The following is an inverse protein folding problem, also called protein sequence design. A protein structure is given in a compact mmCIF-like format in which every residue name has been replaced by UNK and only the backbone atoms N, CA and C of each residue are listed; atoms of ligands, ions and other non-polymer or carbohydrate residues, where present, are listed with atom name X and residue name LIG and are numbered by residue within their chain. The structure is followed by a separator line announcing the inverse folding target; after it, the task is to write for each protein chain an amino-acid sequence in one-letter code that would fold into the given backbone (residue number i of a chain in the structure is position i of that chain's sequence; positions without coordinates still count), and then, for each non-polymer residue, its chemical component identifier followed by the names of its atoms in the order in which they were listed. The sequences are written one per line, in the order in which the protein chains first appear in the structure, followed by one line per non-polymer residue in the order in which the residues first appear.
data_IF_841614672115
#
_entry.id   IF_841614672115
#
_cell.length_a   1.000
_cell.length_b   1.000
_cell.length_c   1.000
_cell.angle_alpha   90.00
_cell.angle_beta   90.00
_cell.angle_gamma   90.00
#
_symmetry.space_group_name_H-M   'P 1'
#
loop_
_entity.id
_entity.type
_entity.pdbx_description
1 polymer ?
#
# COMPACT_ATOMS: atom_id res chain seq x y z
N UNK A 1 31.28 -0.58 24.86
CA UNK A 1 30.30 -1.17 23.59
C UNK A 1 28.83 -0.77 24.21
N UNK A 2 28.29 0.34 24.12
CA UNK A 2 27.03 0.81 24.36
C UNK A 2 25.93 -0.43 23.79
N UNK A 3 25.18 -1.16 24.84
CA UNK A 3 23.69 -1.76 24.34
C UNK A 3 23.18 -0.75 24.68
N UNK A 4 22.50 -0.54 22.86
CA UNK A 4 21.45 0.32 22.87
C UNK A 4 19.69 0.08 23.33
N UNK A 5 19.63 0.59 24.74
CA UNK A 5 18.47 0.57 25.58
C UNK A 5 17.07 -0.03 24.12
N UNK A 6 16.61 -1.06 24.43
CA UNK A 6 15.43 -1.13 23.77
C UNK A 6 14.54 -0.20 24.53
N UNK A 7 14.43 0.56 23.54
CA UNK A 7 12.93 1.28 23.02
C UNK A 7 12.20 0.48 23.18
N UNK A 8 10.94 0.68 24.12
CA UNK A 8 9.79 -0.38 23.47
C UNK A 8 9.57 0.12 22.18
N UNK A 9 9.44 -0.86 21.42
CA UNK A 9 8.85 -0.63 20.19
C UNK A 9 7.28 -1.28 20.38
N UNK A 10 6.45 -0.06 20.27
CA UNK A 10 5.09 -0.64 20.25
C UNK A 10 4.63 -1.59 19.19
N UNK A 11 3.86 -2.66 18.71
CA UNK A 11 4.08 -2.53 17.29
C UNK A 11 3.48 -1.76 16.51
N UNK A 12 4.49 -2.10 15.12
CA UNK A 12 4.11 -0.99 14.19
C UNK A 12 3.89 -2.36 12.96
N UNK A 13 2.75 -1.61 12.23
CA UNK A 13 2.34 -2.23 10.73
C UNK A 13 4.31 -2.67 10.23
N UNK A 14 3.98 -3.63 9.10
CA UNK A 14 5.35 -3.77 8.51
C UNK A 14 5.03 -2.72 7.13
N UNK A 15 6.08 -2.16 6.62
CA UNK A 15 5.55 -1.12 5.56
C UNK A 15 4.82 -1.77 4.20
N UNK A 16 3.89 -1.29 3.86
CA UNK A 16 2.94 -1.80 2.91
C UNK A 16 1.91 -2.77 3.56
N UNK A 17 1.26 -2.67 4.87
CA UNK A 17 0.44 -3.61 5.63
C UNK A 17 -0.90 -2.55 5.37
N UNK A 18 -0.86 -1.07 5.44
CA UNK A 18 -2.04 0.19 5.23
C UNK A 18 -1.42 0.75 4.15
N UNK A 19 -0.71 0.25 2.87
CA UNK A 19 -0.88 0.96 1.95
C UNK A 19 -2.05 1.38 1.01
N UNK A 20 -3.45 0.58 1.32
CA UNK A 20 -4.24 0.81 0.08
C UNK A 20 -5.05 2.25 -0.12
N UNK A 21 -5.27 2.74 0.98
CA UNK A 21 -5.24 4.70 0.85
C UNK A 21 -5.09 5.26 -0.34
N UNK A 22 -3.30 4.88 0.24
CA UNK A 22 -2.06 5.72 -0.79
C UNK A 22 -1.93 4.95 -2.08
N UNK A 23 -2.19 3.91 -2.37
CA UNK A 23 -2.24 3.15 -3.38
C UNK A 23 -3.16 3.48 -4.74
N UNK A 24 -4.91 3.57 -3.62
CA UNK A 24 -5.80 4.08 -4.60
C UNK A 24 -6.45 5.87 -4.66
N UNK A 25 -4.89 6.46 -4.51
CA UNK A 25 -5.16 7.91 -4.22
C UNK A 25 -4.52 7.74 -5.92
N UNK A 26 -5.64 9.27 -6.22
CA UNK A 26 -5.72 9.27 -7.90
C UNK A 26 -4.53 10.76 -7.88
N UNK A 27 -3.48 10.16 -8.82
CA UNK A 27 -2.62 11.31 -9.21
C UNK A 27 -3.92 12.46 -9.85
N UNK A 28 -2.93 13.81 -9.67
CA UNK A 28 -3.64 15.25 -10.47
C UNK A 28 -3.18 15.27 -11.73
N UNK A 29 -4.33 16.08 -12.66
CA UNK A 29 -3.40 16.45 -14.08
C UNK A 29 -2.18 16.87 -14.06
N UNK A 30 -1.90 17.67 -13.31
CA UNK A 30 -0.23 18.36 -13.28
C UNK A 30 0.96 17.05 -12.76
N UNK A 31 0.77 16.49 -12.15
CA UNK A 31 1.23 15.29 -11.29
C UNK A 31 1.74 14.05 -12.72
N UNK A 32 0.01 13.97 -13.44
CA UNK A 32 -0.22 13.24 -15.03
C UNK A 32 0.69 13.65 -15.72
N UNK A 33 0.56 14.93 -16.06
CA UNK A 33 1.81 15.86 -16.58
C UNK A 33 2.99 16.07 -16.57
N UNK A 34 3.35 15.69 -15.57
CA UNK A 34 5.18 15.91 -15.06
C UNK A 34 5.59 14.32 -15.20
N UNK A 35 4.59 13.71 -15.25
CA UNK A 35 4.83 11.54 -14.99
C UNK A 35 5.30 11.21 -13.72
N UNK A 36 4.55 12.23 -12.79
CA UNK A 36 4.60 12.04 -11.10
C UNK A 36 3.46 11.36 -10.96
N UNK A 37 3.42 9.97 -11.26
CA UNK A 37 2.44 8.73 -11.13
C UNK A 37 2.92 7.55 -11.53
N UNK A 38 2.33 6.82 -10.76
CA UNK A 38 2.78 5.33 -10.38
C UNK A 38 0.85 4.20 -11.25
N UNK A 39 1.34 3.62 -12.33
CA UNK A 39 0.05 2.77 -12.79
C UNK A 39 -0.09 1.68 -11.67
N UNK A 40 -1.11 1.94 -11.04
CA UNK A 40 -1.54 0.65 -10.09
C UNK A 40 -2.42 -0.61 -10.84
N UNK A 41 -2.43 -1.74 -10.70
CA UNK A 41 -3.18 -2.76 -10.97
C UNK A 41 -3.76 -3.96 -10.07
N UNK A 42 -5.01 -3.76 -9.73
CA UNK A 42 -5.47 -4.59 -8.83
C UNK A 42 -6.28 -5.72 -9.62
N UNK A 43 -6.24 -6.95 -8.91
CA UNK A 43 -6.49 -7.89 -9.49
C UNK A 43 -7.56 -8.18 -9.03
N UNK A 44 -9.03 -8.85 -9.55
CA UNK A 44 -10.02 -9.26 -8.49
C UNK A 44 -10.27 -10.52 -8.97
N UNK A 45 -10.57 -11.65 -8.31
CA UNK A 45 -10.80 -12.76 -8.37
C UNK A 45 -12.73 -12.68 -8.45
N UNK A 46 -13.40 -13.23 -9.38
CA UNK A 46 -14.75 -13.07 -9.27
C UNK A 46 -15.54 -14.89 -9.45
N UNK A 47 -15.04 -15.34 -7.88
CA UNK A 47 -15.47 -16.70 -7.61
C UNK A 47 -17.26 -16.96 -7.79
N UNK A 48 -17.23 -17.08 -9.74
CA UNK A 48 -18.72 -17.40 -9.60
C UNK A 48 -18.96 -18.59 -8.70
N UNK A 49 -20.01 -18.47 -7.93
CA UNK A 49 -20.70 -19.72 -7.15
C UNK A 49 -20.98 -20.95 -7.62
N UNK A 50 -20.73 -22.36 -7.26
CA UNK A 50 -20.67 -23.01 -8.12
C UNK A 50 -22.52 -23.59 -8.58
N UNK A 51 -22.16 -23.66 -10.19
CA UNK A 51 -23.32 -24.21 -10.29
C UNK A 51 -23.08 -25.50 -10.10
N UNK A 52 -24.86 -25.51 -9.01
CA UNK A 52 -25.27 -26.68 -8.22
C UNK A 52 -25.10 -28.06 -9.00
#
# INVERSE_FOLDING_TARGET
MERKKNSREFPKLAPGMDDEKELDEKATKEEIARGEYTKVVTLSFDEVDPST
#
